data_IF_930115687605
#
_entry.id   IF_930115687605
#
_cell.length_a   1.000
_cell.length_b   1.000
_cell.length_c   1.000
_cell.angle_alpha   90.00
_cell.angle_beta   90.00
_cell.angle_gamma   90.00
#
_symmetry.space_group_name_H-M   'P 1'
#
loop_
_entity.id
_entity.type
_entity.pdbx_description
1 polymer ?
#
# COMPACT_ATOMS: atom_id res chain seq x y z
N UNK A 1 -13.47 -14.13 -4.66
CA UNK A 1 -12.90 -13.29 -6.04
C UNK A 1 -13.18 -11.83 -5.38
N UNK A 2 -12.37 -11.08 -5.78
CA UNK A 2 -12.59 -9.58 -5.34
C UNK A 2 -12.52 -8.93 -6.63
N UNK A 3 -13.46 -8.02 -6.94
CA UNK A 3 -12.88 -6.65 -7.81
C UNK A 3 -12.36 -5.29 -7.18
N UNK A 4 -11.73 -4.68 -7.71
CA UNK A 4 -11.09 -3.42 -6.93
C UNK A 4 -12.24 -2.51 -7.77
N UNK A 5 -12.83 -1.51 -6.95
CA UNK A 5 -13.27 -0.02 -8.08
C UNK A 5 -12.93 1.28 -7.38
N UNK A 6 -12.59 1.83 -8.37
CA UNK A 6 -12.47 3.39 -7.90
C UNK A 6 -13.43 4.16 -8.14
N UNK A 7 -13.84 5.02 -7.22
CA UNK A 7 -14.81 5.78 -6.72
C UNK A 7 -14.63 7.29 -5.93
N UNK A 8 -13.12 7.43 -7.07
CA UNK A 8 -12.74 8.68 -6.70
C UNK A 8 -13.16 9.88 -7.47
N UNK A 9 -13.34 11.17 -6.80
CA UNK A 9 -13.77 12.53 -7.56
C UNK A 9 -12.44 12.31 -8.80
N UNK A 10 -13.09 13.06 -10.06
CA UNK A 10 -12.57 13.29 -11.48
C UNK A 10 -12.03 14.40 -11.27
N UNK A 11 -11.76 15.12 -10.37
CA UNK A 11 -10.70 16.27 -9.93
C UNK A 11 -9.38 15.65 -9.77
N UNK A 12 -9.47 14.73 -9.05
CA UNK A 12 -8.27 13.52 -8.35
C UNK A 12 -7.37 13.16 -9.41
N UNK A 13 -5.69 13.74 -9.10
CA UNK A 13 -4.96 13.28 -9.59
C UNK A 13 -5.10 11.15 -10.43
N UNK A 14 -5.01 11.32 -11.78
CA UNK A 14 -5.20 9.90 -12.22
C UNK A 14 -4.39 8.88 -12.06
N UNK A 15 -3.15 9.46 -12.05
CA UNK A 15 -2.00 8.54 -12.46
C UNK A 15 -2.11 8.40 -10.77
N UNK A 16 -2.35 9.23 -9.50
CA UNK A 16 -2.16 8.57 -8.25
C UNK A 16 -3.52 7.67 -8.29
N UNK A 17 -4.67 7.71 -8.44
CA UNK A 17 -5.94 6.83 -8.15
C UNK A 17 -5.21 5.46 -9.41
N UNK A 18 -4.69 5.50 -10.12
CA UNK A 18 -4.37 4.13 -11.07
C UNK A 18 -3.03 3.51 -10.65
N UNK A 19 -2.33 4.62 -9.50
CA UNK A 19 -1.40 4.01 -8.73
C UNK A 19 -1.43 3.19 -7.46
N UNK A 20 -2.36 4.20 -6.44
CA UNK A 20 -3.17 3.31 -5.41
C UNK A 20 -3.89 2.17 -5.92
N UNK A 21 -4.56 1.99 -6.97
CA UNK A 21 -5.29 0.72 -7.64
C UNK A 21 -4.24 -0.28 -8.04
N UNK A 22 -3.30 0.05 -8.60
CA UNK A 22 -2.07 -1.32 -8.90
C UNK A 22 -1.36 -1.63 -7.93
N UNK A 23 -1.09 -0.74 -6.95
CA UNK A 23 -0.34 -1.57 -5.34
C UNK A 23 -1.39 -2.33 -4.62
N UNK A 24 -2.74 -2.08 -4.49
CA UNK A 24 -4.34 -2.54 -3.81
C UNK A 24 -4.41 -3.67 -4.41
N UNK A 25 -4.32 -3.81 -5.65
CA UNK A 25 -4.51 -5.06 -6.67
C UNK A 25 -3.00 -6.15 -6.61
N UNK A 26 -1.79 -5.46 -6.70
CA UNK A 26 -0.31 -6.05 -5.97
C UNK A 26 -0.59 -6.70 -4.83
N UNK A 27 -0.96 -6.30 -3.87
CA UNK A 27 -0.84 -6.88 -2.04
C UNK A 27 -2.08 -7.88 -2.28
N UNK A 28 -3.11 -7.73 -2.85
CA UNK A 28 -4.40 -8.88 -2.63
C UNK A 28 -3.91 -10.33 -3.39
N UNK A 29 -3.07 -9.88 -4.89
CA UNK A 29 -2.49 -10.95 -4.94
C UNK A 29 -1.60 -11.35 -4.15
N UNK A 30 -0.29 -10.58 -4.00
CA UNK A 30 0.82 -11.07 -3.08
C UNK A 30 0.41 -11.86 -1.41
N UNK A 31 -0.72 -11.49 -1.05
CA UNK A 31 -1.64 -12.39 0.62
C UNK A 31 -1.66 -13.74 -0.02
N UNK A 32 -1.84 -13.99 -1.37
CA UNK A 32 -2.82 -15.52 -2.03
C UNK A 32 -4.09 -15.99 -1.32
N UNK A 33 -4.52 -14.86 -0.63
CA UNK A 33 -6.17 -14.96 0.02
C UNK A 33 -7.30 -14.48 -1.36
N UNK A 34 -6.79 -14.42 -2.05
CA UNK A 34 -7.66 -13.48 -3.08
C UNK A 34 -7.53 -14.01 -4.47
N UNK A 35 -8.64 -14.22 -5.35
CA UNK A 35 -8.63 -14.49 -6.87
C UNK A 35 -8.71 -12.68 -6.96
N UNK A 36 -7.76 -11.78 -7.56
CA UNK A 36 -8.20 -10.43 -8.37
C UNK A 36 -8.33 -10.55 -9.79
N UNK A 37 -10.11 -9.57 -10.02
CA UNK A 37 -10.18 -8.68 -10.98
C UNK A 37 -9.78 -8.24 -11.07
N UNK A 38 -8.80 -7.40 -12.15
CA UNK A 38 -8.00 -6.54 -12.15
C UNK A 38 -8.17 -5.44 -12.97
N UNK A 39 -9.48 -5.29 -13.68
CA UNK A 39 -9.80 -4.67 -14.80
C UNK A 39 -10.32 -3.01 -13.65
N UNK A 40 -9.44 -2.44 -14.15
CA UNK A 40 -9.75 -0.89 -13.48
C UNK A 40 -11.35 -0.58 -13.75
N UNK A 41 -11.99 -0.82 -12.84
CA UNK A 41 -13.41 0.21 -12.75
C UNK A 41 -14.02 0.98 -12.03
N UNK A 42 -14.03 1.99 -12.93
CA UNK A 42 -14.20 3.47 -12.23
C UNK A 42 -16.09 3.25 -11.40
N UNK A 43 -16.65 3.73 -10.26
CA UNK A 43 -17.41 3.72 -9.51
C UNK A 43 -18.43 4.70 -9.09
N UNK A 44 -19.55 4.80 -8.56
CA UNK A 44 -19.57 5.71 -7.42
C UNK A 44 -19.68 5.20 -5.72
N UNK A 45 -19.00 6.45 -5.26
CA UNK A 45 -18.43 5.75 -3.70
C UNK A 45 -20.19 5.70 -2.95
N UNK A 46 -20.95 5.96 -3.24
CA UNK A 46 -22.01 6.17 -2.43
C UNK A 46 -23.51 4.99 -2.81
N UNK A 47 -23.34 4.33 -4.16
CA UNK A 47 -23.32 3.18 -4.70
C UNK A 47 -24.28 3.16 -6.02
N UNK A 48 -24.12 1.97 -6.49
CA UNK A 48 -25.22 2.10 -7.88
C UNK A 48 -25.13 0.72 -8.01
N UNK A 49 -26.06 0.23 -8.59
CA UNK A 49 -26.41 -1.13 -8.92
C UNK A 49 -24.70 -2.15 -9.49
N UNK A 50 -24.64 -2.83 -8.45
CA UNK A 50 -23.73 -3.83 -8.96
C UNK A 50 -23.49 -4.37 -10.34
N UNK A 51 -22.77 -3.88 -10.99
CA UNK A 51 -22.63 -3.94 -12.51
C UNK A 51 -22.83 -5.29 -12.90
N UNK A 52 -23.73 -5.94 -13.85
CA UNK A 52 -24.11 -7.06 -14.03
C UNK A 52 -22.25 -7.96 -14.48
N UNK A 53 -21.73 -6.92 -15.60
CA UNK A 53 -20.05 -7.50 -15.49
C UNK A 53 -20.03 -8.24 -14.36
N UNK A 54 -20.20 -7.95 -13.02
CA UNK A 54 -19.55 -8.52 -11.88
C UNK A 54 -20.01 -9.86 -11.65
N UNK A 55 -21.59 -10.23 -12.15
CA UNK A 55 -22.10 -10.91 -11.45
C UNK A 55 -21.73 -11.63 -12.39
N UNK A 56 -21.33 -12.03 -13.70
CA UNK A 56 -20.88 -12.74 -14.67
C UNK A 56 -19.54 -13.15 -14.58
N UNK A 57 -18.78 -12.39 -13.76
CA UNK A 57 -17.10 -12.54 -13.66
C UNK A 57 -16.99 -13.35 -11.97
N UNK A 58 -18.33 -13.49 -11.72
CA UNK A 58 -18.51 -14.32 -10.31
C UNK A 58 -17.86 -14.38 -9.36
N UNK A 59 -17.81 -12.32 -9.20
CA UNK A 59 -17.29 -12.05 -8.09
C UNK A 59 -18.44 -12.05 -7.00
N UNK A 60 -17.36 -11.74 -5.80
CA UNK A 60 -17.91 -12.48 -3.93
C UNK A 60 -17.70 -11.25 -3.81
N UNK A 61 -16.96 -10.11 -3.45
CA UNK A 61 -16.55 -9.16 -2.91
C UNK A 61 -16.24 -7.97 -3.71
N UNK A 62 -16.38 -6.75 -3.16
CA UNK A 62 -15.77 -5.80 -3.83
C UNK A 62 -15.36 -4.60 -2.92
N UNK A 63 -13.67 -4.30 -3.27
CA UNK A 63 -13.50 -3.14 -2.49
C UNK A 63 -13.09 -2.01 -3.66
N UNK A 64 -13.69 -0.67 -2.72
CA UNK A 64 -14.67 0.42 -3.33
C UNK A 64 -13.83 1.33 -2.25
N UNK A 65 -12.57 2.09 -3.12
CA UNK A 65 -12.36 3.23 -2.21
C UNK A 65 -12.25 4.16 -3.12
N UNK A 66 -12.49 5.47 -2.41
CA UNK A 66 -12.33 7.18 -2.90
C UNK A 66 -11.57 7.65 -2.46
N UNK A 67 -10.35 8.12 -3.11
CA UNK A 67 -9.54 8.57 -2.92
C UNK A 67 -9.44 10.27 -2.78
N UNK A 68 -8.13 10.99 -2.39
CA UNK A 68 -8.59 12.38 -2.59
C UNK A 68 -7.09 13.09 -1.85
N UNK A 69 -6.42 13.82 -2.82
CA UNK A 69 -5.55 14.35 -2.19
C UNK A 69 -5.03 15.73 -2.34
N UNK A 70 -4.15 16.37 -1.72
CA UNK A 70 -3.97 18.06 -1.15
C UNK A 70 -2.24 17.62 -1.63
N UNK A 71 -1.52 19.29 -1.56
CA UNK A 71 -0.13 19.21 -1.84
C UNK A 71 0.37 18.41 -1.19
N UNK A 72 0.44 18.12 0.57
CA UNK A 72 1.17 17.23 0.46
C UNK A 72 0.29 16.29 1.46
N UNK A 73 -0.64 16.08 1.43
CA UNK A 73 -1.46 14.90 2.18
C UNK A 73 -1.95 14.31 1.34
N UNK A 74 -2.89 12.96 1.85
CA UNK A 74 -3.79 12.17 0.78
C UNK A 74 -4.65 11.44 1.80
N UNK A 75 -5.77 11.17 1.56
CA UNK A 75 -6.85 10.22 2.42
C UNK A 75 -7.35 9.18 1.10
N UNK A 76 -8.34 8.61 1.84
CA UNK A 76 -9.16 7.26 1.40
C UNK A 76 -9.91 6.74 2.12
N UNK A 77 -11.22 6.90 1.53
CA UNK A 77 -12.43 5.91 2.10
C UNK A 77 -12.53 4.26 1.20
N UNK A 78 -12.78 3.71 2.33
CA UNK A 78 -12.69 2.19 1.38
C UNK A 78 -13.90 1.37 2.15
N UNK A 79 -15.31 0.97 1.23
CA UNK A 79 -15.79 0.41 1.57
C UNK A 79 -15.56 -1.37 0.78
N UNK A 80 -15.99 -2.57 1.90
CA UNK A 80 -15.62 -3.85 1.21
C UNK A 80 -17.19 -4.47 1.25
N UNK A 81 -17.49 -4.50 0.55
CA UNK A 81 -18.93 -4.82 -0.11
C UNK A 81 -19.03 -6.30 -0.50
N UNK A 82 -20.28 -7.11 -0.20
CA UNK A 82 -20.60 -8.16 -0.37
C UNK A 82 -21.32 -7.86 -2.02
N UNK A 83 -20.26 -8.44 -3.25
CA UNK A 83 -21.27 -8.43 -4.19
C UNK A 83 -22.40 -8.99 -4.65
N UNK A 84 -22.78 -9.97 -3.61
CA UNK A 84 -24.47 -10.78 -4.25
C UNK A 84 -25.35 -10.10 -3.76
N UNK A 85 -25.57 -9.17 -2.02
CA UNK A 85 -26.20 -8.71 -1.52
C UNK A 85 -26.01 -7.24 -1.71
N UNK A 86 -25.34 -6.74 -2.45
CA UNK A 86 -24.90 -5.46 -2.12
C UNK A 86 -24.49 -4.66 -1.03
N UNK A 87 -24.78 -5.60 0.56
CA UNK A 87 -24.22 -4.71 1.01
C UNK A 87 -22.70 -4.39 1.75
N UNK A 88 -22.91 -3.55 2.35
CA UNK A 88 -21.50 -3.16 2.75
C UNK A 88 -21.22 -3.43 3.94
N UNK A 89 -19.86 -4.52 4.19
CA UNK A 89 -19.75 -5.22 5.38
C UNK A 89 -18.74 -4.43 5.93
N UNK A 90 -17.53 -3.63 5.43
CA UNK A 90 -17.05 -2.80 5.75
C UNK A 90 -16.59 -1.61 5.70
N UNK A 91 -16.40 -0.33 6.59
CA UNK A 91 -16.24 0.47 5.66
C UNK A 91 -15.26 1.86 6.37
N UNK A 92 -14.15 2.13 5.93
CA UNK A 92 -12.71 2.98 6.95
C UNK A 92 -12.39 4.27 6.45
N UNK A 93 -12.32 4.94 6.48
CA UNK A 93 -11.17 6.09 6.58
C UNK A 93 -9.79 6.18 7.02
N UNK A 94 -8.86 6.52 5.78
CA UNK A 94 -7.44 6.57 5.97
C UNK A 94 -6.85 8.65 5.62
N UNK A 95 -6.28 9.05 6.61
CA UNK A 95 -5.47 9.57 6.46
C UNK A 95 -3.73 9.42 6.22
N UNK A 96 -3.16 10.24 5.00
CA UNK A 96 -2.02 10.43 5.09
C UNK A 96 -1.31 11.80 5.51
N UNK A 97 -0.27 12.32 6.48
CA UNK A 97 0.01 13.51 6.24
C UNK A 97 0.84 14.19 5.60
N UNK A 98 1.60 12.67 4.51
CA UNK A 98 2.63 12.62 3.26
C UNK A 98 2.34 11.81 2.60
N UNK A 99 1.61 12.29 1.16
CA UNK A 99 1.00 11.65 0.01
C UNK A 99 2.00 10.73 -0.42
N UNK A 100 3.25 11.31 -0.55
CA UNK A 100 4.27 9.77 -0.84
C UNK A 100 4.28 8.70 -0.40
N UNK A 101 3.87 8.64 0.92
CA UNK A 101 3.49 7.06 1.82
C UNK A 101 2.66 6.26 0.96
N UNK A 102 1.78 7.06 -0.13
CA UNK A 102 0.54 6.48 -0.24
C UNK A 102 0.92 4.78 -0.36
N UNK A 103 1.99 4.05 -0.60
CA UNK A 103 2.25 2.83 -0.44
C UNK A 103 1.33 1.88 0.71
N UNK A 104 1.90 2.43 1.64
CA UNK A 104 1.35 2.26 3.10
C UNK A 104 0.18 2.35 3.44
N UNK A 105 -0.93 3.09 2.56
CA UNK A 105 -1.87 3.26 2.44
C UNK A 105 -2.49 2.22 2.20
N UNK A 106 -2.23 1.32 1.01
CA UNK A 106 -2.65 0.35 0.09
C UNK A 106 -2.00 -0.72 0.71
N UNK A 107 -1.16 -0.91 1.58
CA UNK A 107 -0.64 -1.78 2.13
C UNK A 107 -1.99 -1.90 2.91
N UNK A 108 -2.19 -1.06 4.32
CA UNK A 108 -2.84 -0.99 5.25
C UNK A 108 -4.43 -1.19 4.70
N UNK A 109 -5.00 -0.98 3.52
CA UNK A 109 -6.42 -1.29 2.98
C UNK A 109 -6.21 -3.14 3.31
N UNK A 110 -5.50 -3.22 2.35
CA UNK A 110 -5.51 -4.82 1.86
C UNK A 110 -5.37 -5.53 2.99
N UNK A 111 -4.74 -5.39 4.08
CA UNK A 111 -4.15 -5.73 5.59
C UNK A 111 -5.64 -5.98 6.12
N UNK A 112 -6.13 -4.87 6.30
CA UNK A 112 -7.83 -4.81 6.93
C UNK A 112 -8.94 -5.51 6.45
N UNK A 113 -8.81 -4.93 4.71
CA UNK A 113 -9.76 -6.36 4.06
C UNK A 113 -9.38 -7.44 4.33
N UNK A 114 -8.42 -8.13 4.13
CA UNK A 114 -8.06 -9.67 4.59
C UNK A 114 -8.35 -9.84 6.17
N UNK A 115 -8.20 -9.15 6.82
CA UNK A 115 -8.69 -9.27 8.47
C UNK A 115 -10.36 -9.49 8.24
N UNK A 116 -10.54 -8.67 7.38
CA UNK A 116 -12.13 -8.97 7.38
C UNK A 116 -12.89 -10.48 7.19
N UNK A 117 -12.28 -10.92 6.58
CA UNK A 117 -12.47 -12.34 5.72
C UNK A 117 -11.96 -13.47 6.69
N UNK A 118 -11.54 -12.82 7.92
CA UNK A 118 -10.94 -13.99 8.75
C UNK A 118 -9.73 -14.49 8.41
N UNK A 119 -8.88 -14.14 7.02
CA UNK A 119 -7.91 -14.89 6.42
C UNK A 119 -6.76 -14.82 7.56
N UNK A 120 -5.66 -15.62 7.22
CA UNK A 120 -4.39 -15.19 8.38
C UNK A 120 -4.00 -13.93 8.09
N UNK A 121 -2.88 -13.54 9.28
CA UNK A 121 -2.41 -11.99 9.09
C UNK A 121 -1.68 -11.57 8.43
N UNK A 122 -1.59 -10.67 7.52
CA UNK A 122 -0.96 -9.96 6.48
C UNK A 122 -0.17 -8.32 6.87
N UNK A 123 -0.26 -8.52 8.24
CA UNK A 123 0.50 -7.26 8.46
C UNK A 123 1.54 -6.99 8.38
N UNK A 124 2.85 -7.93 8.13
CA UNK A 124 4.05 -7.60 7.73
C UNK A 124 4.17 -6.76 6.24
N UNK A 125 3.02 -6.52 5.32
CA UNK A 125 2.88 -5.66 4.48
C UNK A 125 2.75 -4.08 4.81
N UNK A 126 2.22 -3.82 5.68
CA UNK A 126 2.38 -2.28 6.63
C UNK A 126 3.95 -2.19 7.13
N UNK A 127 4.42 -3.26 7.38
CA UNK A 127 5.94 -2.97 8.01
C UNK A 127 7.21 -2.02 6.94
N UNK A 128 7.81 -1.47 7.47
CA UNK A 128 9.12 -0.73 6.67
C UNK A 128 10.03 -1.51 6.30
N UNK A 129 10.97 -1.26 4.98
CA UNK A 129 12.18 -2.43 5.21
C UNK A 129 12.75 -2.02 4.93
N UNK A 130 14.41 -1.54 5.10
CA UNK A 130 15.93 -1.10 5.82
C UNK A 130 16.96 -1.79 4.72
N UNK A 131 17.73 -1.34 3.60
CA UNK A 131 18.47 -1.64 3.26
C UNK A 131 19.58 -0.49 3.16
N UNK A 132 20.77 -1.23 2.31
CA UNK A 132 21.93 -0.39 2.30
C UNK A 132 22.00 -0.35 -0.28
N UNK A 133 22.14 0.60 -0.09
CA UNK A 133 22.12 1.15 -1.64
C UNK A 133 23.45 1.60 -1.98
N UNK A 134 24.70 0.64 -2.85
CA UNK A 134 25.87 1.20 -3.29
C UNK A 134 24.90 2.45 -4.26
N UNK A 135 25.90 3.70 -3.93
CA UNK A 135 26.05 4.77 -4.77
C UNK A 135 27.16 5.02 -6.45
N UNK A 136 28.58 4.44 -5.45
CA UNK A 136 29.57 4.79 -5.87
C UNK A 136 30.73 3.21 -4.98
N UNK A 137 31.81 3.30 -6.05
CA UNK A 137 32.81 2.25 -5.06
C UNK A 137 32.47 2.82 -3.88
N UNK A 138 32.98 1.98 -3.07
CA UNK A 138 33.36 1.90 -1.46
C UNK A 138 31.93 3.12 -0.86
N UNK A 139 31.09 3.60 -1.10
CA UNK A 139 29.79 4.28 -1.12
C UNK A 139 28.62 4.06 -0.95
N UNK A 140 27.99 3.95 0.04
CA UNK A 140 26.84 3.32 0.31
C UNK A 140 25.52 4.15 1.39
N UNK A 141 24.29 4.63 0.98
CA UNK A 141 23.47 4.71 1.39
C UNK A 141 22.00 4.20 2.41
N UNK A 142 21.92 3.89 3.32
CA UNK A 142 20.64 3.43 3.93
C UNK A 142 19.77 4.08 3.44
N UNK A 143 18.50 2.80 2.92
CA UNK A 143 17.20 3.94 2.48
C UNK A 143 15.94 2.82 2.98
N UNK A 144 15.37 3.74 3.70
CA UNK A 144 14.16 3.48 3.87
C UNK A 144 13.01 2.77 3.34
N UNK A 145 12.09 1.98 2.95
CA UNK A 145 11.07 1.45 2.18
C UNK A 145 9.93 1.10 2.49
N UNK A 146 8.85 1.36 1.26
CA UNK A 146 7.65 -0.13 2.04
C UNK A 146 8.31 -1.46 1.14
N UNK A 147 7.49 -2.51 1.60
CA UNK A 147 8.54 -3.55 0.86
C UNK A 147 7.94 -3.66 -0.93
N UNK A 148 7.36 -2.76 -1.46
CA UNK A 148 7.43 -2.91 -2.82
C UNK A 148 8.18 -2.32 -3.75
N UNK A 149 9.37 -1.21 -2.56
CA UNK A 149 10.29 -0.50 -3.16
C UNK A 149 9.75 0.61 -3.70
N UNK A 150 8.62 1.24 -3.97
CA UNK A 150 7.91 2.20 -4.55
C UNK A 150 7.92 3.29 -3.49
N UNK A 151 7.83 3.44 -2.11
CA UNK A 151 8.13 4.50 -1.67
C UNK A 151 9.95 4.09 -1.43
N UNK A 152 10.63 5.46 -1.43
CA UNK A 152 11.91 5.20 -0.88
C UNK A 152 12.46 6.38 -0.48
N UNK A 153 12.94 6.47 1.23
CA UNK A 153 13.11 7.97 1.45
C UNK A 153 14.79 7.23 1.84
N UNK A 154 15.96 8.08 1.76
CA UNK A 154 17.05 7.90 2.49
C UNK A 154 17.24 8.32 3.69
N UNK A 155 18.08 7.95 4.19
CA UNK A 155 17.96 7.90 5.86
C UNK A 155 19.07 8.01 6.48
N UNK A 156 20.69 7.83 5.29
CA UNK A 156 21.59 7.95 5.88
C UNK A 156 22.61 8.10 4.67
N UNK A 157 23.66 8.99 4.53
CA UNK A 157 24.67 9.26 3.66
C UNK A 157 25.86 9.31 3.95
N UNK A 158 26.66 9.67 2.90
CA UNK A 158 28.24 9.56 3.10
C UNK A 158 29.11 8.30 3.55
N UNK A 159 29.92 8.03 3.15
CA UNK A 159 30.71 6.58 3.86
C UNK A 159 30.08 5.40 3.07
N UNK A 160 30.94 4.33 3.34
CA UNK A 160 30.32 3.07 3.60
C UNK A 160 29.25 2.88 4.33
N UNK A 161 28.13 2.76 4.28
CA UNK A 161 26.74 2.50 5.43
C UNK A 161 26.15 1.24 4.72
N UNK A 162 26.41 -0.04 5.85
CA UNK A 162 25.79 -1.21 5.66
C UNK A 162 25.43 -1.95 6.56
N UNK A 163 24.67 -3.30 6.62
CA UNK A 163 24.29 -3.96 7.28
C UNK A 163 22.96 -3.24 8.39
N UNK A 164 22.07 -2.41 7.71
CA UNK A 164 20.48 -1.64 8.68
C UNK A 164 20.21 -3.00 9.15
N UNK A 165 19.77 -2.73 10.38
CA UNK A 165 18.70 -3.43 11.29
C UNK A 165 18.04 -2.80 12.13
N UNK A 166 16.56 -3.12 12.28
CA UNK A 166 15.94 -2.56 12.83
C UNK A 166 15.93 -2.79 14.20
N UNK A 167 15.49 -1.83 15.43
CA UNK A 167 16.32 -2.27 16.60
C UNK A 167 14.96 -2.64 17.87
N UNK A 168 13.81 -2.63 17.25
CA UNK A 168 12.89 -2.58 17.87
C UNK A 168 11.60 -3.04 16.86
N UNK A 169 10.72 -3.87 17.47
CA UNK A 169 9.37 -3.50 16.92
C UNK A 169 8.53 -2.70 16.38
N UNK A 170 8.58 -1.86 16.82
CA UNK A 170 7.56 -0.60 16.54
C UNK A 170 8.39 0.48 14.85
N UNK A 171 9.87 -0.14 14.68
CA UNK A 171 10.45 0.39 13.79
C UNK A 171 10.75 1.78 13.96
N UNK A 172 11.29 2.10 15.35
CA UNK A 172 11.13 3.45 15.78
C UNK A 172 12.81 4.00 15.72
N UNK A 173 13.55 3.39 16.03
CA UNK A 173 15.35 3.29 16.02
C UNK A 173 16.02 1.65 14.70
N UNK A 174 16.89 2.30 14.31
CA UNK A 174 17.83 1.36 13.31
C UNK A 174 19.22 1.82 13.82
N UNK A 175 19.89 0.03 13.53
CA UNK A 175 21.37 0.32 13.62
C UNK A 175 21.91 0.05 12.64
N UNK A 176 22.97 0.36 11.98
CA UNK A 176 24.03 0.46 11.03
C UNK A 176 25.33 -0.10 11.20
N UNK A 177 26.49 -0.35 10.48
CA UNK A 177 27.68 -0.33 10.64
C UNK A 177 28.18 0.58 9.23
N UNK A 178 28.71 1.78 9.36
CA UNK A 178 29.08 2.55 9.20
C UNK A 178 30.89 2.78 8.78
N UNK A 179 31.56 2.84 8.25
CA UNK A 179 33.38 2.96 7.56
C UNK A 179 33.15 4.58 7.08
N UNK A 180 33.90 5.24 8.27
CA UNK A 180 34.45 6.53 7.97
C UNK A 180 35.86 6.71 7.69
N UNK A 181 36.51 5.80 7.12
CA UNK A 181 37.97 6.20 7.13
C UNK A 181 38.22 4.64 7.35
N UNK A 182 39.90 3.86 8.18
CA UNK A 182 39.83 2.51 8.19
C UNK A 182 39.21 1.29 8.83
N UNK A 183 38.34 2.43 9.93
CA UNK A 183 37.91 1.65 10.65
C UNK A 183 36.32 1.82 11.11
N UNK A 184 35.29 1.03 11.51
CA UNK A 184 34.00 0.58 11.42
C UNK A 184 33.55 1.78 12.78
N UNK A 185 32.59 2.41 12.57
CA UNK A 185 31.76 3.42 13.68
C UNK A 185 30.31 2.46 14.30
#
# INVERSE_FOLDING_TARGET
KIAIQDASPKNVDLEFRKSLFKLIAGDLRVSSHFRVEDEYLQSSYEGGPIENFLSDKKVDLILRFSATQDLNSASANVKLINARTGTTTSERSYVLNDKKRYPFLAHKIVSEANDQIGAPSIKWMEQSVLFARYTEAKKSEIVLSDYTLTYQKVMVTGGLNIFPKWGNEEQSAFYYTSYNGAEPT
#
